data_IF_071867468592
#
_entry.id   IF_071867468592
#
_cell.length_a   1.000
_cell.length_b   1.000
_cell.length_c   1.000
_cell.angle_alpha   90.00
_cell.angle_beta   90.00
_cell.angle_gamma   90.00
#
_symmetry.space_group_name_H-M   'P 1'
#
loop_
_entity.id
_entity.type
_entity.pdbx_description
1 polymer ?
#
# COMPACT_ATOMS: atom_id res chain seq x y z
N UNK A 1 -9.50 -5.57 0.57
CA UNK A 1 -8.92 -5.29 -1.10
C UNK A 1 -8.50 -6.82 -1.22
N UNK A 2 -9.61 -7.39 -1.70
CA UNK A 2 -9.71 -9.18 -2.06
C UNK A 2 -8.54 -9.29 -2.47
N UNK A 3 -8.17 -8.83 -4.29
CA UNK A 3 -6.71 -9.41 -4.24
C UNK A 3 -5.61 -9.46 -3.44
N UNK A 4 -5.67 -8.51 -2.28
CA UNK A 4 -4.14 -9.10 -1.61
C UNK A 4 -4.63 -9.68 -0.14
N UNK A 5 -5.99 -9.84 0.15
CA UNK A 5 -6.36 -10.94 1.26
C UNK A 5 -6.31 -12.24 0.61
N UNK A 6 -6.50 -12.62 -0.70
CA UNK A 6 -6.33 -14.09 -1.25
C UNK A 6 -5.35 -13.84 -1.64
N UNK A 7 -4.09 -13.36 -2.17
CA UNK A 7 -2.84 -13.51 -2.04
C UNK A 7 -1.81 -14.12 -0.99
N UNK A 8 -2.67 -13.26 0.31
CA UNK A 8 -2.34 -13.92 1.85
C UNK A 8 -2.29 -15.40 2.15
N UNK A 9 -3.42 -15.52 1.63
CA UNK A 9 -4.53 -16.48 1.66
C UNK A 9 -3.77 -17.68 1.33
N UNK A 10 -3.28 -17.62 0.04
CA UNK A 10 -2.65 -18.95 -0.91
C UNK A 10 -1.06 -18.83 -0.30
N UNK A 11 0.09 -17.52 -0.26
CA UNK A 11 0.63 -17.32 0.96
C UNK A 11 0.85 -18.36 1.82
N UNK A 12 -0.39 -18.40 3.03
CA UNK A 12 -0.81 -19.27 3.90
C UNK A 12 -0.57 -20.92 3.40
N UNK A 13 -1.09 -21.96 2.21
CA UNK A 13 -0.88 -22.58 1.60
C UNK A 13 0.62 -22.77 1.29
N UNK A 14 1.21 -22.24 0.79
CA UNK A 14 2.99 -22.24 0.61
C UNK A 14 3.35 -22.45 1.76
N UNK A 15 2.83 -21.73 2.75
CA UNK A 15 3.49 -22.18 4.25
C UNK A 15 3.50 -23.54 4.89
N UNK A 16 2.33 -23.96 4.98
CA UNK A 16 1.87 -24.94 4.94
C UNK A 16 2.98 -26.17 4.38
N UNK A 17 2.41 -26.39 2.99
CA UNK A 17 3.92 -27.50 2.69
C UNK A 17 5.18 -27.50 3.24
N UNK A 18 5.68 -26.53 4.05
CA UNK A 18 6.94 -26.80 4.75
C UNK A 18 6.92 -27.44 6.26
N UNK A 19 5.50 -28.16 6.51
CA UNK A 19 4.89 -28.37 8.02
C UNK A 19 4.90 -30.02 7.44
N UNK A 20 4.77 -30.88 8.28
CA UNK A 20 4.65 -32.43 8.12
C UNK A 20 3.61 -32.59 7.00
N UNK A 21 2.52 -31.51 6.81
CA UNK A 21 1.64 -31.89 5.27
C UNK A 21 2.26 -31.62 4.49
N UNK A 22 3.41 -30.84 4.04
CA UNK A 22 4.34 -31.16 2.75
C UNK A 22 3.91 -32.01 1.71
N UNK A 23 4.01 -33.49 2.30
CA UNK A 23 3.55 -34.27 1.22
C UNK A 23 2.31 -34.36 0.46
N UNK A 24 1.32 -33.63 0.95
CA UNK A 24 -0.23 -33.51 0.69
C UNK A 24 -0.48 -31.98 -0.30
N UNK A 25 1.23 -30.93 0.22
CA UNK A 25 0.44 -29.94 -0.53
C UNK A 25 1.94 -29.33 -0.94
N UNK A 26 2.84 -29.67 -1.18
CA UNK A 26 4.01 -29.49 -2.13
C UNK A 26 3.07 -29.18 -3.61
N UNK A 27 2.66 -29.89 -3.94
CA UNK A 27 1.73 -29.82 -5.90
C UNK A 27 1.34 -28.20 -5.75
N UNK A 28 -0.11 -28.47 -4.71
CA UNK A 28 -0.90 -27.44 -4.33
C UNK A 28 -0.28 -25.78 -4.16
N UNK A 29 1.16 -26.28 -3.10
CA UNK A 29 1.83 -25.08 -3.17
C UNK A 29 2.77 -24.45 -4.47
N UNK A 30 2.94 -25.40 -5.18
CA UNK A 30 3.91 -25.18 -6.53
C UNK A 30 2.63 -24.50 -7.45
N UNK A 31 1.86 -24.89 -7.38
CA UNK A 31 0.66 -23.94 -8.50
C UNK A 31 -0.48 -22.84 -8.01
N UNK A 32 -0.50 -22.70 -6.24
CA UNK A 32 -0.73 -21.57 -5.56
C UNK A 32 0.18 -20.71 -5.71
N UNK A 33 1.08 -20.54 -5.65
CA UNK A 33 2.47 -19.50 -5.02
C UNK A 33 2.70 -18.44 -6.23
N UNK A 34 2.38 -19.21 -7.51
CA UNK A 34 2.36 -17.85 -8.57
C UNK A 34 1.89 -16.92 -8.65
N UNK A 35 0.24 -17.46 -8.48
CA UNK A 35 -0.88 -16.50 -8.33
C UNK A 35 -0.97 -15.54 -7.02
N UNK A 36 -0.22 -16.16 -6.16
CA UNK A 36 0.10 -15.46 -4.41
C UNK A 36 0.48 -14.13 -4.72
N UNK A 37 2.11 -14.71 -5.78
CA UNK A 37 2.65 -13.27 -6.25
C UNK A 37 2.07 -12.29 -6.98
N UNK A 38 1.16 -12.94 -8.11
CA UNK A 38 0.62 -11.89 -9.09
C UNK A 38 -0.43 -11.24 -7.62
N UNK A 39 -1.61 -11.90 -7.06
CA UNK A 39 -2.52 -11.35 -6.44
C UNK A 39 -1.86 -10.10 -5.32
N UNK A 40 -1.07 -10.61 -5.11
CA UNK A 40 -0.47 -9.71 -3.61
C UNK A 40 0.50 -8.01 -4.72
N UNK A 41 1.60 -9.00 -5.54
CA UNK A 41 1.71 -7.66 -6.94
C UNK A 41 0.68 -6.61 -6.67
N UNK A 42 -0.66 -7.07 -7.56
CA UNK A 42 -1.76 -6.36 -8.31
C UNK A 42 -2.29 -5.66 -6.48
N UNK A 43 -2.71 -6.28 -5.62
CA UNK A 43 -3.18 -5.48 -4.68
C UNK A 43 -2.35 -4.58 -3.94
N UNK A 44 -0.96 -4.70 -3.95
CA UNK A 44 -0.30 -3.82 -3.36
C UNK A 44 0.18 -2.35 -4.69
N UNK A 45 -0.10 -2.81 -5.68
CA UNK A 45 -0.16 -1.75 -7.03
C UNK A 45 -1.42 -0.83 -6.79
N UNK A 46 -2.55 -1.49 -6.27
CA UNK A 46 -3.95 -0.92 -6.45
C UNK A 46 -3.85 0.26 -5.03
N UNK A 47 -2.84 -0.09 -4.00
CA UNK A 47 -2.57 1.24 -2.73
C UNK A 47 -1.63 1.83 -2.98
N UNK A 48 -1.04 1.88 -4.17
CA UNK A 48 0.33 2.50 -4.28
C UNK A 48 0.63 4.46 -3.46
N UNK A 49 -0.36 4.36 -4.05
CA UNK A 49 -1.03 6.20 -4.37
C UNK A 49 -0.88 6.36 -3.10
N UNK A 50 -1.42 5.87 -2.05
CA UNK A 50 -1.55 6.07 -0.93
C UNK A 50 -0.68 5.53 0.08
N UNK A 51 0.13 4.73 0.13
CA UNK A 51 1.20 4.30 0.40
C UNK A 51 2.61 5.20 0.64
N UNK A 52 2.67 6.17 -0.54
CA UNK A 52 3.72 7.27 -0.41
C UNK A 52 4.74 6.39 -1.27
N UNK A 53 5.18 5.20 -1.74
CA UNK A 53 6.00 4.01 -2.11
C UNK A 53 6.10 4.55 -3.44
N UNK A 54 7.44 4.66 -4.31
CA UNK A 54 7.67 4.75 -5.52
C UNK A 54 7.23 3.05 -6.26
N UNK A 55 6.78 3.48 -7.56
CA UNK A 55 5.93 2.38 -8.50
C UNK A 55 7.58 1.55 -8.81
N UNK A 56 8.52 1.99 -8.68
CA UNK A 56 9.93 0.82 -8.50
C UNK A 56 9.73 -0.61 -7.19
N UNK A 57 9.89 -0.23 -6.19
CA UNK A 57 9.75 -0.79 -5.04
C UNK A 57 8.87 -1.80 -5.46
N UNK A 58 7.62 -1.93 -6.54
CA UNK A 58 6.64 -2.67 -6.53
C UNK A 58 7.28 -4.05 -7.81
N UNK A 59 8.01 -3.40 -8.39
CA UNK A 59 8.50 -4.19 -9.76
C UNK A 59 9.17 -5.27 -8.82
N UNK A 60 10.37 -4.41 -8.03
CA UNK A 60 11.45 -5.15 -7.71
C UNK A 60 10.84 -6.57 -6.65
N UNK A 61 9.96 -5.93 -5.69
CA UNK A 61 9.08 -6.82 -5.44
C UNK A 61 8.68 -8.17 -5.78
N UNK A 62 8.11 -8.10 -7.21
CA UNK A 62 7.54 -8.28 -7.58
C UNK A 62 8.30 -9.58 -8.57
N UNK A 63 9.52 -9.40 -9.02
CA UNK A 63 10.61 -9.46 -9.68
C UNK A 63 11.04 -10.60 -8.89
N UNK A 64 11.60 -9.90 -7.09
CA UNK A 64 12.24 -10.92 -6.25
C UNK A 64 11.33 -12.61 -6.37
N UNK A 65 10.08 -11.77 -6.13
CA UNK A 65 9.02 -13.02 -5.99
C UNK A 65 9.10 -14.31 -7.09
N UNK A 66 9.01 -13.84 -8.68
CA UNK A 66 9.35 -14.43 -9.58
C UNK A 66 10.45 -15.42 -9.38
N UNK A 67 12.09 -14.52 -9.42
CA UNK A 67 13.26 -15.08 -9.32
C UNK A 67 13.06 -16.48 -8.50
N UNK A 68 12.13 -15.98 -6.78
CA UNK A 68 12.45 -17.41 -6.04
C UNK A 68 12.11 -18.32 -6.39
N UNK A 69 10.07 -18.06 -7.16
CA UNK A 69 9.59 -19.43 -7.56
C UNK A 69 10.84 -20.53 -8.75
N UNK A 70 11.23 -19.03 -9.57
CA UNK A 70 12.31 -19.72 -10.54
C UNK A 70 13.02 -20.76 -9.96
N UNK A 71 13.88 -20.29 -9.01
CA UNK A 71 15.16 -20.61 -8.60
C UNK A 71 14.30 -22.19 -7.82
N UNK A 72 13.03 -21.92 -7.16
CA UNK A 72 12.74 -23.32 -6.73
C UNK A 72 12.22 -24.59 -7.46
N UNK A 73 11.40 -24.13 -8.50
CA UNK A 73 11.36 -24.83 -9.96
C UNK A 73 12.11 -25.21 -10.18
N UNK A 74 12.95 -24.57 -10.71
CA UNK A 74 13.66 -25.11 -11.78
C UNK A 74 14.45 -26.44 -10.80
N UNK A 75 15.84 -26.00 -9.72
CA UNK A 75 15.88 -26.72 -8.70
C UNK A 75 15.35 -27.96 -8.67
N UNK A 76 13.84 -28.09 -8.32
CA UNK A 76 12.85 -29.31 -8.39
C UNK A 76 12.96 -30.07 -9.71
N UNK A 77 13.12 -29.41 -10.81
CA UNK A 77 12.91 -29.99 -12.23
C UNK A 77 14.38 -30.54 -12.38
N UNK A 78 15.61 -30.00 -11.21
CA UNK A 78 17.14 -30.50 -11.91
C UNK A 78 17.59 -30.29 -12.50
N UNK A 79 17.11 -28.67 -13.38
CA UNK A 79 17.79 -28.06 -14.28
C UNK A 79 18.63 -26.67 -13.53
N UNK A 80 18.77 -26.80 -12.16
CA UNK A 80 19.87 -25.91 -11.62
C UNK A 80 20.50 -26.63 -10.31
N UNK A 81 21.49 -26.10 -9.63
CA UNK A 81 22.29 -27.45 -8.78
C UNK A 81 21.20 -26.78 -7.64
N UNK A 82 21.51 -27.47 -6.59
CA UNK A 82 20.62 -27.80 -5.10
C UNK A 82 21.29 -26.52 -4.14
N UNK A 83 22.20 -26.07 -4.71
CA UNK A 83 22.84 -24.37 -4.00
C UNK A 83 21.98 -23.58 -4.55
N UNK A 84 21.48 -23.42 -5.71
CA UNK A 84 19.79 -22.77 -6.18
C UNK A 84 18.89 -22.36 -5.37
N UNK A 85 18.46 -23.39 -4.30
CA UNK A 85 17.81 -22.99 -3.31
C UNK A 85 18.65 -21.65 -2.31
N UNK A 86 19.66 -22.14 -2.01
CA UNK A 86 20.33 -21.08 -1.25
C UNK A 86 19.95 -19.73 -1.59
N UNK A 87 20.13 -19.38 -2.88
CA UNK A 87 20.14 -18.00 -3.26
C UNK A 87 18.39 -17.92 -3.81
N UNK A 88 17.22 -18.97 -3.77
CA UNK A 88 15.80 -18.49 -3.68
C UNK A 88 15.70 -18.35 -2.27
N UNK A 89 16.27 -18.49 -0.70
CA UNK A 89 16.22 -18.16 0.32
C UNK A 89 16.65 -16.71 0.74
N UNK A 90 17.91 -16.46 0.04
CA UNK A 90 18.37 -15.21 -0.04
C UNK A 90 17.36 -13.75 -1.10
N UNK A 91 17.22 -14.28 -2.27
CA UNK A 91 16.18 -13.42 -3.16
C UNK A 91 14.62 -13.56 -1.90
N UNK A 92 14.01 -14.42 -1.53
CA UNK A 92 12.76 -14.51 -0.18
C UNK A 92 13.14 -13.38 0.78
N UNK A 93 13.98 -13.54 1.44
CA UNK A 93 14.56 -12.54 2.35
C UNK A 93 14.00 -11.15 1.96
N UNK A 94 15.32 -10.82 0.92
CA UNK A 94 14.98 -9.85 0.38
C UNK A 94 14.03 -9.12 0.05
N UNK A 95 12.56 -9.73 -0.75
CA UNK A 95 11.00 -9.75 -0.89
C UNK A 95 10.97 -9.40 0.36
N UNK A 96 10.94 -10.63 1.45
CA UNK A 96 10.01 -10.29 2.42
C UNK A 96 10.59 -8.85 3.50
N UNK A 97 11.58 -8.66 2.95
CA UNK A 97 12.40 -7.43 3.87
C UNK A 97 11.63 -6.04 3.34
N UNK A 98 11.09 -6.15 1.62
CA UNK A 98 10.73 -4.84 1.14
C UNK A 98 9.42 -4.69 0.98
N UNK A 99 8.82 -6.25 1.01
CA UNK A 99 7.64 -6.06 1.46
C UNK A 99 7.42 -6.02 3.21
N UNK A 100 7.79 -6.10 4.02
CA UNK A 100 7.76 -5.46 5.40
C UNK A 100 7.58 -3.82 5.62
N UNK A 101 8.37 -3.30 4.73
CA UNK A 101 8.74 -1.79 4.15
C UNK A 101 7.57 -1.44 3.81
N UNK A 102 6.97 -2.04 2.92
CA UNK A 102 5.36 -1.66 2.24
C UNK A 102 4.32 -1.76 3.64
N UNK A 103 4.08 -3.06 4.26
CA UNK A 103 3.31 -3.18 5.83
C UNK A 103 3.55 -1.78 6.17
N UNK A 104 4.67 -1.34 6.87
CA UNK A 104 5.17 -0.28 7.41
C UNK A 104 4.98 1.16 6.85
N UNK A 105 5.00 1.05 5.62
CA UNK A 105 4.67 2.70 5.07
C UNK A 105 2.87 2.57 4.45
N UNK A 106 2.31 1.32 4.40
CA UNK A 106 1.00 1.60 4.64
C UNK A 106 -0.06 1.33 5.79
N UNK A 107 0.93 1.37 7.22
CA UNK A 107 0.32 1.42 7.91
C UNK A 107 0.56 3.01 8.27
N UNK A 108 1.61 3.56 8.38
CA UNK A 108 1.51 5.10 8.81
C UNK A 108 0.48 6.06 7.44
N UNK A 109 1.13 5.97 6.59
CA UNK A 109 -0.21 6.66 5.48
C UNK A 109 -1.15 6.74 5.11
N UNK A 110 -1.73 5.47 5.45
CA UNK A 110 -3.28 4.69 5.20
C UNK A 110 -3.81 4.61 6.61
N UNK A 111 -3.54 4.83 7.63
CA UNK A 111 -3.99 5.00 8.71
C UNK A 111 -4.28 3.04 9.54
N UNK A 112 -4.32 2.36 8.36
CA UNK A 112 -4.03 0.67 8.22
C UNK A 112 -3.66 0.29 10.03
N UNK A 113 -3.81 1.24 10.80
CA UNK A 113 -2.50 0.00 12.00
C UNK A 113 -2.31 -1.19 11.94
N UNK A 114 -3.66 -2.16 11.52
CA UNK A 114 -3.67 -3.64 11.25
C UNK A 114 -2.14 -4.22 10.73
N UNK A 115 -1.78 -3.21 9.48
CA UNK A 115 -0.68 -4.29 8.91
C UNK A 115 0.96 -3.95 10.09
N UNK A 116 0.89 -2.93 11.03
CA UNK A 116 2.08 -3.15 11.77
C UNK A 116 1.92 -5.00 12.46
N UNK A 117 0.97 -4.80 13.01
CA UNK A 117 0.77 -6.47 13.27
C UNK A 117 0.81 -7.73 12.88
N UNK A 118 0.35 -7.28 11.27
CA UNK A 118 0.29 -8.28 10.25
C UNK A 118 1.40 -8.86 9.44
N UNK A 119 2.38 -7.44 10.20
CA UNK A 119 3.71 -7.76 8.93
C UNK A 119 4.72 -8.92 8.85
N UNK A 120 5.02 -9.12 7.59
CA UNK A 120 6.43 -10.27 7.78
C UNK A 120 6.92 -10.48 8.76
N UNK A 121 6.92 -11.69 9.50
CA UNK A 121 7.74 -11.98 10.63
C UNK A 121 9.12 -12.35 10.30
N UNK A 122 9.81 -11.19 10.67
CA UNK A 122 11.31 -12.09 10.06
C UNK A 122 11.95 -13.20 11.09
N UNK A 123 11.46 -12.82 12.06
CA UNK A 123 12.22 -14.61 12.89
C UNK A 123 11.70 -15.60 12.30
N UNK A 124 10.55 -15.70 11.52
CA UNK A 124 10.03 -16.77 10.44
C UNK A 124 10.87 -16.71 9.09
N UNK A 125 11.49 -15.56 8.68
CA UNK A 125 12.28 -15.50 7.29
C UNK A 125 13.83 -16.01 7.88
N UNK A 126 14.46 -15.74 8.95
CA UNK A 126 15.32 -16.24 9.81
C UNK A 126 15.40 -17.60 9.53
N UNK A 127 14.54 -18.49 10.57
CA UNK A 127 14.64 -19.60 10.59
C UNK A 127 14.95 -20.26 9.10
N UNK A 128 13.83 -20.18 8.56
CA UNK A 128 13.77 -20.92 7.08
C UNK A 128 15.53 -20.30 6.28
N UNK A 129 15.67 -19.49 6.76
CA UNK A 129 17.04 -19.30 6.20
C UNK A 129 18.31 -20.13 6.53
N UNK A 130 18.01 -20.11 8.38
CA UNK A 130 18.85 -21.23 8.90
C UNK A 130 18.93 -22.25 8.06
N UNK A 131 17.73 -22.85 8.06
CA UNK A 131 17.84 -24.19 7.29
C UNK A 131 17.98 -24.03 6.47
N UNK A 132 17.67 -23.63 5.05
CA UNK A 132 18.37 -23.52 3.94
C UNK A 132 19.67 -23.52 3.94
N UNK A 133 20.61 -22.40 4.87
CA UNK A 133 21.94 -22.59 4.55
C UNK A 133 22.99 -23.33 5.73
N UNK A 134 22.12 -24.00 6.45
CA UNK A 134 22.82 -25.46 7.31
C UNK A 134 22.31 -27.17 6.67
N UNK A 135 21.23 -27.18 6.31
CA UNK A 135 20.51 -27.97 5.50
C UNK A 135 21.15 -28.60 4.15
N UNK A 136 20.63 -27.84 3.49
CA UNK A 136 21.10 -27.77 1.76
C UNK A 136 22.50 -28.37 1.04
N UNK A 137 23.44 -27.57 1.39
CA UNK A 137 24.85 -27.38 1.51
C UNK A 137 25.62 -28.77 1.75
N UNK A 138 24.79 -29.81 2.64
CA UNK A 138 25.04 -31.11 3.12
C UNK A 138 24.55 -32.08 2.51
N UNK A 139 25.43 -33.39 1.61
CA UNK A 139 25.14 -34.97 1.59
C UNK A 139 23.85 -35.31 2.95
N UNK A 140 23.01 -34.51 3.25
CA UNK A 140 22.48 -35.40 4.66
C UNK A 140 21.53 -36.22 4.14
N UNK A 141 21.94 -37.60 4.18
CA UNK A 141 20.97 -38.40 4.28
C UNK A 141 19.56 -38.06 5.21
N UNK A 142 19.65 -37.70 6.32
CA UNK A 142 18.58 -37.45 7.12
C UNK A 142 18.64 -36.04 7.89
N UNK A 143 17.48 -35.35 7.62
CA UNK A 143 17.08 -34.24 8.22
C UNK A 143 17.33 -34.28 9.73
N UNK A 144 18.04 -34.02 10.16
CA UNK A 144 18.87 -33.64 11.89
C UNK A 144 17.47 -33.13 12.46
N UNK A 145 16.96 -33.80 13.38
CA UNK A 145 15.68 -33.47 14.47
C UNK A 145 15.98 -31.95 14.59
N UNK A 146 17.19 -31.61 15.11
CA UNK A 146 17.87 -29.97 15.54
C UNK A 146 16.99 -28.85 14.76
N UNK A 147 17.23 -29.14 13.33
CA UNK A 147 17.08 -27.84 12.20
C UNK A 147 15.86 -28.14 12.02
N UNK A 148 14.75 -29.52 11.67
CA UNK A 148 13.80 -29.52 11.68
C UNK A 148 12.83 -28.96 12.30
N UNK A 149 12.80 -28.42 14.05
CA UNK A 149 12.22 -27.63 15.04
C UNK A 149 12.23 -26.10 14.17
N UNK A 150 13.40 -25.42 13.54
CA UNK A 150 13.38 -24.55 13.01
C UNK A 150 12.58 -24.03 12.11
N UNK A 151 12.49 -25.09 11.02
CA UNK A 151 11.64 -25.42 9.81
C UNK A 151 10.33 -24.77 9.93
N UNK A 152 9.58 -25.49 10.84
CA UNK A 152 8.41 -25.51 11.71
C UNK A 152 8.68 -24.38 12.64
N UNK A 153 8.84 -24.05 13.42
CA UNK A 153 8.74 -22.87 14.37
C UNK A 153 8.91 -21.89 12.81
N UNK A 154 9.69 -21.64 11.89
CA UNK A 154 9.39 -20.81 10.78
C UNK A 154 8.01 -20.87 10.02
N UNK A 155 7.99 -21.69 9.54
CA UNK A 155 6.87 -22.12 8.98
C UNK A 155 5.02 -21.37 9.76
N UNK A 156 5.59 -21.90 11.13
CA UNK A 156 3.84 -21.81 11.68
C UNK A 156 3.98 -20.35 12.04
N UNK A 157 5.27 -19.44 12.44
CA UNK A 157 5.11 -17.75 12.64
C UNK A 157 4.71 -17.43 11.06
N UNK A 158 5.40 -18.19 10.08
CA UNK A 158 4.86 -17.02 8.91
C UNK A 158 3.40 -17.19 8.52
N UNK A 159 2.98 -18.20 8.72
CA UNK A 159 1.49 -18.87 8.49
C UNK A 159 0.49 -17.80 9.51
N UNK A 160 0.65 -17.57 10.58
CA UNK A 160 0.12 -16.33 11.62
C UNK A 160 0.27 -15.28 11.32
N UNK A 161 1.34 -14.86 10.55
CA UNK A 161 1.51 -13.32 9.81
C UNK A 161 0.68 -13.16 8.72
N UNK A 162 0.79 -14.50 7.80
CA UNK A 162 0.15 -14.33 6.41
C UNK A 162 -1.48 -14.54 6.46
N UNK A 163 -2.08 -14.99 7.92
CA UNK A 163 -3.36 -15.30 7.88
C UNK A 163 -4.01 -14.06 8.40
N UNK A 164 -2.87 -13.29 9.49
CA UNK A 164 -3.36 -11.83 10.25
C UNK A 164 -3.14 -10.57 9.05
N UNK A 165 -2.30 -11.05 7.65
CA UNK A 165 -2.10 -10.02 6.40
C UNK A 165 -3.45 -9.89 5.86
N UNK A 166 -4.09 -11.58 5.18
CA UNK A 166 -5.15 -11.42 4.90
C UNK A 166 -6.09 -10.46 5.75
N UNK A 167 -6.57 -11.12 6.86
CA UNK A 167 -7.75 -10.33 7.65
C UNK A 167 -7.20 -8.80 7.89
N UNK A 168 -6.10 -8.32 7.75
CA UNK A 168 -5.71 -6.63 7.62
C UNK A 168 -5.98 -6.15 6.82
N UNK A 169 -6.07 -7.05 5.23
CA UNK A 169 -6.07 -6.64 3.74
C UNK A 169 -7.48 -6.69 3.79
N UNK A 170 -8.58 -7.44 4.37
CA UNK A 170 -9.93 -7.52 3.88
C UNK A 170 -10.63 -6.07 4.85
N UNK A 171 -10.08 -5.96 5.62
CA UNK A 171 -10.31 -4.66 6.92
C UNK A 171 -10.23 -3.29 5.91
N UNK A 172 -9.31 -3.02 5.22
CA UNK A 172 -8.64 -1.70 4.59
C UNK A 172 -10.34 -1.27 3.70
N UNK A 173 -10.78 -0.19 4.13
CA UNK A 173 -12.27 0.39 3.32
C UNK A 173 -11.17 1.62 2.60
N UNK A 174 -11.61 1.04 0.93
CA UNK A 174 -10.76 2.37 -0.04
C UNK A 174 -11.55 3.24 0.21
N UNK A 175 -12.50 3.60 0.92
CA UNK A 175 -13.75 5.02 0.96
C UNK A 175 -12.51 6.00 0.94
N UNK A 176 -11.25 5.87 1.66
CA UNK A 176 -10.41 7.28 1.81
C UNK A 176 -9.58 7.65 0.67
N UNK A 177 -9.21 6.31 -0.05
CA UNK A 177 -8.32 6.29 -1.19
C UNK A 177 -8.93 6.85 -2.74
N UNK A 178 -10.10 6.92 -2.84
CA UNK A 178 -11.14 6.70 -4.06
C UNK A 178 -11.45 9.00 -3.95
N UNK A 179 -11.35 9.12 -2.90
CA UNK A 179 -11.21 10.65 -2.65
C UNK A 179 -10.06 11.18 -3.16
N UNK A 180 -9.29 10.73 -3.06
CA UNK A 180 -7.68 11.06 -3.63
C UNK A 180 -7.71 10.62 -5.35
N UNK A 181 -8.41 9.64 -5.73
CA UNK A 181 -7.77 8.96 -7.06
C UNK A 181 -8.80 10.42 -7.95
N UNK A 182 -9.76 10.95 -7.67
CA UNK A 182 -10.83 11.39 -7.90
C UNK A 182 -10.84 13.04 -7.60
N UNK A 183 -8.99 13.50 -7.19
CA UNK A 183 -8.86 15.01 -8.31
C UNK A 183 -8.42 14.64 -9.57
N UNK A 184 -9.10 15.22 -10.41
CA UNK A 184 -9.36 15.17 -11.78
C UNK A 184 -7.83 15.90 -12.26
N UNK A 185 -7.04 15.45 -12.79
CA UNK A 185 -5.51 15.72 -13.31
C UNK A 185 -6.24 17.34 -13.73
N UNK A 186 -5.80 18.69 -13.18
CA UNK A 186 -6.33 19.86 -13.65
C UNK A 186 -6.22 19.66 -15.04
N UNK A 187 -7.17 19.55 -15.96
CA UNK A 187 -6.79 19.53 -17.73
C UNK A 187 -5.68 20.84 -18.07
N UNK A 188 -4.67 20.98 -18.72
CA UNK A 188 -3.75 22.00 -19.32
C UNK A 188 -5.07 23.16 -19.60
N UNK A 189 -4.53 24.15 -19.38
CA UNK A 189 -5.49 25.29 -19.56
C UNK A 189 -6.09 25.37 -21.32
N UNK A 190 -7.24 24.73 -21.51
CA UNK A 190 -7.49 24.52 -22.89
C UNK A 190 -8.92 23.84 -23.41
N UNK A 191 -9.48 24.70 -23.68
CA UNK A 191 -10.97 24.42 -24.11
C UNK A 191 -12.15 23.91 -23.07
N UNK A 192 -12.95 23.69 -22.55
CA UNK A 192 -14.01 22.81 -22.24
C UNK A 192 -15.30 23.79 -22.35
N UNK A 193 -15.67 22.58 -23.46
CA UNK A 193 -16.76 22.53 -24.03
C UNK A 193 -17.90 22.53 -23.07
N UNK A 194 -19.47 22.83 -23.19
CA UNK A 194 -20.18 22.96 -22.24
C UNK A 194 -21.49 22.37 -22.43
N UNK A 195 -20.83 21.01 -22.41
CA UNK A 195 -22.15 20.17 -22.45
C UNK A 195 -22.29 18.49 -21.06
N UNK A 196 -21.42 19.13 -20.48
CA UNK A 196 -21.97 18.71 -19.22
C UNK A 196 -21.86 19.25 -17.72
N UNK A 197 -23.08 20.17 -17.63
CA UNK A 197 -24.31 20.17 -16.60
C UNK A 197 -25.46 19.55 -16.18
N UNK A 198 -25.22 18.71 -15.63
CA UNK A 198 -26.01 18.08 -14.80
C UNK A 198 -26.57 17.97 -13.46
N UNK A 199 -27.06 19.19 -13.06
CA UNK A 199 -27.32 19.07 -11.01
C UNK A 199 -26.82 18.30 -10.56
N UNK A 200 -25.69 19.43 -9.81
CA UNK A 200 -25.10 19.51 -8.66
C UNK A 200 -26.21 20.28 -7.94
N UNK A 201 -27.05 19.90 -6.21
CA UNK A 201 -27.82 20.65 -5.36
C UNK A 201 -26.73 22.19 -5.45
N UNK A 202 -27.57 23.20 -5.76
CA UNK A 202 -26.73 24.53 -5.49
C UNK A 202 -26.38 24.43 -3.86
N UNK A 203 -25.45 24.36 -3.32
CA UNK A 203 -24.73 24.31 -2.29
C UNK A 203 -23.90 26.14 -1.96
N UNK A 204 -23.95 26.45 -1.07
CA UNK A 204 -23.36 27.93 -0.73
C UNK A 204 -22.68 27.59 0.54
N UNK A 205 -21.91 28.37 0.33
CA UNK A 205 -20.71 28.32 1.57
C UNK A 205 -20.48 29.70 1.89
N UNK A 206 -21.09 30.17 3.27
CA UNK A 206 -21.14 31.19 4.40
C UNK A 206 -19.83 31.20 5.08
N UNK A 207 -19.42 31.92 5.41
CA UNK A 207 -18.56 31.92 6.53
C UNK A 207 -18.83 32.41 8.05
N UNK A 208 -18.33 31.42 8.76
CA UNK A 208 -18.65 31.30 10.35
C UNK A 208 -18.03 32.62 11.04
N UNK A 209 -16.24 32.15 10.54
CA UNK A 209 -15.06 32.82 11.22
C UNK A 209 -14.07 33.21 9.80
N UNK A 210 -13.74 34.26 9.96
CA UNK A 210 -12.79 34.02 8.51
C UNK A 210 -11.47 34.33 9.20
N UNK A 211 -10.74 33.89 7.91
CA UNK A 211 -9.17 34.02 8.39
C UNK A 211 -8.77 35.23 7.89
N UNK A 212 -7.75 35.56 8.46
CA UNK A 212 -6.94 37.03 8.15
C UNK A 212 -5.74 36.98 7.15
N UNK A 213 -5.64 36.06 6.56
CA UNK A 213 -3.99 35.33 5.46
C UNK A 213 -4.31 34.47 5.08
N UNK A 214 -3.36 34.10 3.59
CA UNK A 214 -3.44 32.81 3.59
C UNK A 214 -2.32 32.47 3.57
N UNK A 215 -1.85 30.87 3.86
CA UNK A 215 -0.51 30.08 3.89
C UNK A 215 -0.85 29.55 2.61
N UNK A 216 0.45 29.04 2.02
CA UNK A 216 0.39 28.63 0.77
C UNK A 216 0.85 26.94 1.18
N UNK A 217 -0.45 25.94 0.30
CA UNK A 217 -0.77 24.94 0.47
C UNK A 217 1.02 24.15 0.27
N UNK A 218 1.54 24.77 -0.76
CA UNK A 218 2.95 24.01 -1.43
C UNK A 218 4.26 24.38 -0.51
N UNK A 219 4.26 25.57 -0.24
CA UNK A 219 5.62 25.77 0.55
C UNK A 219 5.59 27.03 1.31
N UNK A 220 4.20 26.91 2.01
CA UNK A 220 4.01 27.62 3.41
C UNK A 220 4.26 29.34 3.34
N UNK A 221 4.79 30.02 2.28
CA UNK A 221 4.92 31.50 2.40
C UNK A 221 3.28 31.92 2.57
N UNK A 222 3.21 32.90 3.89
CA UNK A 222 2.19 33.89 3.90
C UNK A 222 1.84 34.28 2.88
N UNK A 223 0.70 34.86 2.62
CA UNK A 223 0.13 35.63 1.31
C UNK A 223 -1.24 36.67 1.59
N UNK A 224 -1.13 37.23 1.54
CA UNK A 224 -2.62 38.41 1.32
C UNK A 224 -3.55 37.98 1.43
N UNK A 225 -4.94 37.93 1.33
CA UNK A 225 -6.29 36.99 1.63
C UNK A 225 -6.74 37.04 -0.01
N UNK A 226 -6.26 38.48 -0.60
CA UNK A 226 -6.82 38.60 -2.26
C UNK A 226 -5.46 37.68 -3.28
N UNK A 227 -4.44 37.72 -2.20
CA UNK A 227 -3.88 36.92 -3.57
C UNK A 227 -4.23 35.43 -4.07
N UNK A 228 -4.17 36.05 -5.92
CA UNK A 228 -4.30 34.78 -6.52
C UNK A 228 -3.15 33.96 -6.43
N UNK A 229 -2.03 34.33 -6.91
CA UNK A 229 -0.70 33.75 -7.10
C UNK A 229 -0.03 33.76 -5.46
N UNK A 230 1.05 32.41 -5.21
CA UNK A 230 1.99 32.43 -4.13
C UNK A 230 3.40 33.17 -4.13
N UNK A 231 3.85 33.60 -3.20
CA UNK A 231 4.96 34.84 -3.75
C UNK A 231 6.45 34.35 -3.54
N UNK A 232 6.20 33.25 -2.90
CA UNK A 232 6.93 31.83 -2.74
C UNK A 232 7.23 31.23 -3.70
N UNK A 233 6.37 30.39 -4.09
CA UNK A 233 6.65 29.76 -5.19
C UNK A 233 6.04 29.47 -6.51
N UNK A 234 5.32 30.66 -6.76
CA UNK A 234 4.33 30.79 -8.11
C UNK A 234 3.07 29.80 -8.03
N UNK A 235 2.62 29.24 -7.12
CA UNK A 235 1.59 28.68 -7.08
C UNK A 235 0.08 28.96 -7.13
N UNK A 236 -0.76 28.49 -7.64
CA UNK A 236 -2.13 29.55 -7.87
C UNK A 236 -2.86 29.57 -6.14
N UNK A 237 -3.22 30.26 -5.69
CA UNK A 237 -4.12 30.27 -4.77
C UNK A 237 -5.68 30.71 -4.73
N UNK A 238 -5.94 30.80 -6.11
CA UNK A 238 -7.51 31.11 -6.15
C UNK A 238 -8.05 30.29 -7.55
N UNK A 239 -9.55 30.24 -7.90
CA UNK A 239 -9.55 29.69 -8.42
C UNK A 239 -11.86 30.26 -8.96
N UNK A 240 -11.36 30.41 -10.22
CA UNK A 240 -12.48 31.24 -10.85
C UNK A 240 -13.51 30.57 -11.00
N UNK A 241 -13.55 29.52 -11.15
CA UNK A 241 -15.04 28.06 -11.37
C UNK A 241 -14.66 27.61 -10.14
N UNK A 242 -16.39 27.00 -10.06
CA UNK A 242 -16.27 25.90 -9.18
C UNK A 242 -16.85 26.48 -7.19
N UNK A 243 -16.63 25.27 -6.54
CA UNK A 243 -16.82 25.42 -5.02
C UNK A 243 -15.50 25.89 -4.52
N UNK A 244 -15.95 27.54 -4.10
CA UNK A 244 -14.31 28.30 -3.16
C UNK A 244 -14.63 28.42 -2.09
N UNK A 245 -14.05 28.84 -1.82
CA UNK A 245 -14.12 29.67 -0.06
C UNK A 245 -14.09 31.72 -0.08
N UNK A 246 -15.30 31.45 0.20
CA UNK A 246 -16.14 33.01 0.38
C UNK A 246 -14.98 33.91 0.70
N UNK A 247 -14.64 33.90 1.70
CA UNK A 247 -13.54 35.12 2.60
C UNK A 247 -11.67 35.02 1.47
N UNK A 248 -11.30 33.56 0.89
CA UNK A 248 -10.31 33.95 0.20
C UNK A 248 -9.89 33.25 -1.17
N UNK A 249 -11.41 33.36 -1.86
CA UNK A 249 -11.29 32.40 -3.34
C UNK A 249 -10.30 31.16 -3.41
N UNK A 250 -10.28 30.36 -2.15
CA UNK A 250 -9.08 29.45 -2.67
C UNK A 250 -10.06 28.04 -2.96
N UNK A 251 -9.52 27.20 -3.52
CA UNK A 251 -10.35 26.14 -3.73
C UNK A 251 -11.01 25.10 -2.76
N UNK A 252 -12.07 24.76 -2.92
CA UNK A 252 -12.67 23.98 -1.55
C UNK A 252 -12.44 22.31 -1.90
N UNK A 253 -11.24 22.55 -2.58
CA UNK A 253 -10.64 21.03 -2.16
C UNK A 253 -9.63 20.94 -1.03
N UNK A 254 -9.28 22.22 -0.38
CA UNK A 254 -8.22 22.34 0.22
C UNK A 254 -8.85 22.59 1.55
N UNK A 255 -10.67 22.39 1.59
CA UNK A 255 -11.42 22.46 3.10
C UNK A 255 -11.45 21.15 3.43
N UNK A 256 -11.05 21.30 5.15
CA UNK A 256 -10.85 20.19 6.07
C UNK A 256 -12.40 19.88 6.86
N UNK A 257 -13.21 19.05 6.70
CA UNK A 257 -14.81 18.65 7.65
C UNK A 257 -14.15 19.17 8.89
N UNK A 258 -14.87 19.43 9.13
CA UNK A 258 -14.67 19.94 11.37
C UNK A 258 -16.15 18.64 11.74
N UNK A 259 -17.43 18.92 11.65
CA UNK A 259 -18.39 18.07 11.60
C UNK A 259 -19.63 18.48 10.54
N UNK A 260 -20.86 17.58 10.79
CA UNK A 260 -21.74 17.69 9.81
C UNK A 260 -21.70 18.47 8.51
N UNK A 261 -21.93 19.36 8.89
CA UNK A 261 -22.09 21.13 8.22
C UNK A 261 -21.03 22.14 8.05
N UNK A 262 -20.34 21.74 8.94
CA UNK A 262 -18.68 22.93 9.18
C UNK A 262 -17.48 22.49 8.46
N UNK A 263 -16.90 23.09 7.98
CA UNK A 263 -15.74 23.05 6.78
C UNK A 263 -14.61 23.75 7.58
N UNK A 264 -13.20 23.67 7.66
CA UNK A 264 -12.14 24.87 7.73
C UNK A 264 -11.18 24.93 6.41
N UNK A 265 -11.42 26.35 5.84
CA UNK A 265 -10.41 26.14 4.75
C UNK A 265 -8.62 25.90 4.92
N UNK A 266 -8.26 25.12 4.48
CA UNK A 266 -7.01 24.83 4.87
C UNK A 266 -5.87 25.69 3.60
N UNK A 267 -6.37 26.81 3.47
CA UNK A 267 -5.41 27.92 2.90
C UNK A 267 -5.89 29.07 3.64
N UNK A 268 -6.96 29.77 4.05
CA UNK A 268 -6.78 31.08 4.93
C UNK A 268 -7.02 31.12 6.60
N UNK A 269 -7.96 29.20 6.89
CA UNK A 269 -8.30 29.78 8.23
C UNK A 269 -9.50 29.51 8.46
N UNK A 270 -10.29 30.07 7.69
CA UNK A 270 -11.96 30.11 7.76
C UNK A 270 -12.56 29.89 7.95
N UNK A 271 -13.76 29.16 8.81
CA UNK A 271 -14.45 28.62 9.34
C UNK A 271 -15.98 28.33 8.67
N UNK A 272 -16.64 27.39 7.67
CA UNK A 272 -17.47 27.40 6.40
C UNK A 272 -18.29 26.74 6.96
N UNK A 273 -19.85 27.23 6.74
CA UNK A 273 -21.00 26.08 7.13
C UNK A 273 -21.36 26.17 5.64
N UNK A 274 -21.82 24.63 5.32
CA UNK A 274 -22.49 24.26 3.65
C UNK A 274 -24.02 24.57 4.17
N UNK A 275 -24.67 25.94 3.44
CA UNK A 275 -26.17 25.86 3.70
C UNK A 275 -26.49 25.32 1.97
N UNK A 276 -28.02 24.21 2.09
CA UNK A 276 -28.49 24.27 0.44
C UNK A 276 -29.14 25.66 0.44
N UNK A 277 -29.26 26.20 -1.37
CA UNK A 277 -29.86 27.32 -1.58
C UNK A 277 -30.97 26.80 -1.67
#
# INVERSE_FOLDING_TARGET
MKKLAIGYILSTFNCLSLTPLAIYLLFPAMVTYPVSIVLRALGWRDVRRGTGVGSALYAVIFSLGVVTFLLILLTFTEALPREALQIAALSWTLYSVAELYLYNSAARNLGARTFHLASVNIIGVVSIDYVAFTVLPGSVQSFPEDVGGFLYLGAGVLIVSALAAAVASSKINITRSRTLQNIPKLPPAGNISSTQRQAQPLLKLEPLREGVQKTCPKCRTINPLKARTCSGCGAALAVEIGLKCPVCDAPFAYAKKLRMDRYICGVCGSTLVVKPV
#
